data_IF_244635766691
#
_entry.id   IF_244635766691
#
_cell.length_a   1.000
_cell.length_b   1.000
_cell.length_c   1.000
_cell.angle_alpha   90.00
_cell.angle_beta   90.00
_cell.angle_gamma   90.00
#
_symmetry.space_group_name_H-M   'P 1'
#
loop_
_entity.id
_entity.type
_entity.pdbx_description
1 polymer ?
#
# COMPACT_ATOMS: atom_id res chain seq x y z
N UNK A 1 -5.76 -21.08 -1.50
CA UNK A 1 -6.56 -20.34 -0.18
C UNK A 1 -8.00 -20.76 0.39
N UNK A 2 -7.55 -21.34 1.55
CA UNK A 2 -8.88 -22.03 2.09
C UNK A 2 -10.56 -21.45 1.82
N UNK A 3 -11.13 -22.03 1.36
CA UNK A 3 -12.36 -21.71 1.38
C UNK A 3 -13.41 -21.46 2.45
N UNK A 4 -13.93 -20.29 3.19
CA UNK A 4 -14.96 -20.36 3.75
C UNK A 4 -15.73 -21.08 4.33
N UNK A 5 -16.16 -21.62 5.17
CA UNK A 5 -17.61 -22.13 5.85
C UNK A 5 -18.69 -21.80 5.31
N UNK A 6 -18.84 -20.85 3.85
CA UNK A 6 -20.09 -20.07 3.66
C UNK A 6 -20.83 -19.29 4.41
N UNK A 7 -20.38 -19.25 6.00
CA UNK A 7 -20.83 -17.88 6.84
C UNK A 7 -20.72 -16.79 5.65
N UNK A 8 -21.32 -15.46 6.05
CA UNK A 8 -20.64 -14.03 6.24
C UNK A 8 -19.11 -13.74 6.87
N UNK A 9 -18.43 -12.87 5.97
CA UNK A 9 -17.36 -12.60 7.06
C UNK A 9 -17.47 -11.44 7.92
N UNK A 10 -17.76 -11.84 9.25
CA UNK A 10 -17.79 -10.52 10.33
C UNK A 10 -16.64 -10.48 10.77
N UNK A 11 -16.04 -9.17 10.82
CA UNK A 11 -14.43 -9.01 11.95
C UNK A 11 -14.16 -7.52 11.63
N UNK A 12 -12.90 -7.13 11.85
CA UNK A 12 -12.21 -6.22 11.87
C UNK A 12 -10.83 -6.24 11.80
N UNK A 13 -10.20 -4.88 11.82
CA UNK A 13 -9.38 -4.29 11.27
C UNK A 13 -8.41 -4.63 13.07
N UNK A 14 -7.19 -5.27 12.72
CA UNK A 14 -6.50 -6.07 14.27
C UNK A 14 -5.30 -5.40 14.58
N UNK A 15 -4.57 -4.65 15.07
CA UNK A 15 -3.46 -4.07 16.02
C UNK A 15 -2.50 -4.09 16.98
N UNK A 16 -2.52 -5.74 16.96
CA UNK A 16 -2.17 -5.77 18.64
C UNK A 16 -0.50 -4.96 18.77
N UNK A 17 0.07 -4.57 17.65
CA UNK A 17 0.97 -3.75 17.86
C UNK A 17 1.09 -2.54 18.08
N UNK A 18 0.31 -2.17 18.33
CA UNK A 18 -0.37 -0.54 18.61
C UNK A 18 -0.31 -0.59 20.41
N UNK A 19 -0.36 -1.87 20.89
CA UNK A 19 -0.41 -1.60 23.01
C UNK A 19 0.78 -2.17 23.01
N UNK A 20 0.74 -1.69 24.19
CA UNK A 20 2.67 -1.68 24.78
C UNK A 20 2.56 -3.31 25.86
N UNK A 21 1.46 -3.79 25.68
CA UNK A 21 1.42 -5.34 26.53
C UNK A 21 0.83 -6.64 25.19
N UNK A 22 0.75 -7.84 25.60
CA UNK A 22 0.17 -8.75 24.78
C UNK A 22 -1.22 -9.00 25.45
N UNK A 23 -1.91 -8.63 24.19
CA UNK A 23 -3.47 -9.17 24.81
C UNK A 23 -4.21 -10.13 23.69
N UNK A 24 -3.29 -10.38 22.66
CA UNK A 24 -3.95 -10.73 21.42
C UNK A 24 -4.83 -12.30 21.93
N UNK A 25 -4.57 -13.39 23.05
CA UNK A 25 -5.68 -14.01 23.26
C UNK A 25 -6.67 -13.69 23.76
N UNK A 26 -6.39 -12.29 24.85
CA UNK A 26 -7.94 -12.09 24.97
C UNK A 26 -8.99 -11.34 24.56
N UNK A 27 -8.48 -10.61 23.24
CA UNK A 27 -9.00 -9.96 21.89
C UNK A 27 -9.60 -10.92 21.17
N UNK A 28 -9.38 -11.83 21.02
CA UNK A 28 -9.50 -12.74 19.76
C UNK A 28 -10.23 -13.80 20.68
N UNK A 29 -10.28 -13.88 21.67
CA UNK A 29 -11.66 -14.93 23.06
C UNK A 29 -12.51 -13.88 22.52
N UNK A 30 -12.48 -12.96 22.86
CA UNK A 30 -13.68 -11.67 23.17
C UNK A 30 -14.44 -11.74 21.53
N UNK A 31 -13.52 -11.57 20.70
CA UNK A 31 -13.65 -11.41 18.98
C UNK A 31 -14.30 -12.40 18.52
N UNK A 32 -13.96 -13.97 19.38
CA UNK A 32 -14.97 -15.23 19.17
C UNK A 32 -16.66 -15.35 19.82
N UNK A 33 -16.00 -14.85 21.09
CA UNK A 33 -17.37 -14.97 21.75
C UNK A 33 -18.65 -13.81 21.14
N UNK A 34 -18.15 -12.68 20.77
CA UNK A 34 -19.05 -11.62 19.97
C UNK A 34 -19.40 -12.35 18.17
N UNK A 35 -19.07 -13.44 17.45
CA UNK A 35 -19.39 -14.46 16.80
C UNK A 35 -18.39 -13.58 15.28
N UNK A 36 -17.04 -13.15 15.61
CA UNK A 36 -16.49 -12.96 14.56
C UNK A 36 -15.70 -13.92 14.02
N UNK A 37 -15.09 -13.90 12.85
CA UNK A 37 -14.77 -15.17 12.01
C UNK A 37 -13.92 -15.07 11.24
N UNK A 38 -13.58 -13.33 11.19
CA UNK A 38 -12.16 -13.03 10.61
C UNK A 38 -11.56 -11.61 11.28
N UNK A 39 -10.16 -11.72 10.72
CA UNK A 39 -9.72 -10.53 11.55
C UNK A 39 -8.65 -10.11 10.07
N UNK A 40 -8.25 -8.82 10.10
CA UNK A 40 -7.18 -8.26 8.99
C UNK A 40 -5.92 -7.84 9.67
N UNK A 41 -5.01 -8.03 9.33
CA UNK A 41 -3.42 -7.39 10.02
C UNK A 41 -2.59 -6.82 9.01
N UNK A 42 -1.71 -6.60 10.05
CA UNK A 42 -0.24 -5.68 9.35
C UNK A 42 -0.61 -4.85 7.80
N UNK A 43 -1.53 -4.20 8.04
CA UNK A 43 -1.57 -3.33 6.48
C UNK A 43 -0.88 -2.25 6.92
N UNK A 44 -0.53 -1.77 8.00
CA UNK A 44 -0.67 -0.36 8.93
C UNK A 44 0.90 -0.53 9.58
N UNK A 45 1.86 -1.23 9.57
CA UNK A 45 2.40 -1.74 10.32
C UNK A 45 3.78 -1.93 9.52
N UNK A 46 4.26 -1.05 8.67
CA UNK A 46 5.72 -1.24 7.91
C UNK A 46 6.69 -1.41 8.46
N UNK A 47 7.12 -0.90 9.73
CA UNK A 47 7.94 -0.31 10.35
C UNK A 47 7.71 -1.60 11.57
N UNK A 48 6.77 -1.99 12.07
CA UNK A 48 6.83 -3.30 12.63
C UNK A 48 7.66 -4.69 12.35
N UNK A 49 7.56 -4.51 10.85
CA UNK A 49 7.55 -5.44 9.85
C UNK A 49 8.67 -5.49 9.61
N UNK A 50 9.26 -4.61 9.45
CA UNK A 50 10.80 -3.91 8.87
C UNK A 50 11.17 -3.01 9.42
N UNK A 51 12.28 -3.08 10.60
CA UNK A 51 12.47 -2.09 11.61
C UNK A 51 13.43 -1.20 11.15
N UNK A 52 14.22 -2.06 10.39
CA UNK A 52 15.50 -1.35 9.29
C UNK A 52 15.51 -2.42 8.14
N UNK A 53 16.27 -1.24 7.05
CA UNK A 53 16.46 -1.52 5.70
C UNK A 53 16.71 -3.46 5.19
N UNK A 54 15.69 -4.36 4.99
CA UNK A 54 15.78 -6.10 4.90
C UNK A 54 16.01 -6.79 5.93
N UNK A 55 15.86 -6.06 7.50
CA UNK A 55 15.64 -7.07 8.52
C UNK A 55 14.01 -7.21 8.58
N UNK A 56 13.76 -8.53 8.70
CA UNK A 56 12.91 -8.45 9.02
C UNK A 56 11.94 -9.25 10.50
N UNK A 57 10.97 -8.57 10.93
CA UNK A 57 10.30 -8.97 12.27
C UNK A 57 8.95 -9.43 12.25
N UNK A 58 8.65 -10.99 11.62
CA UNK A 58 6.90 -11.14 12.10
C UNK A 58 6.57 -12.05 13.45
N UNK A 59 7.34 -11.49 14.43
CA UNK A 59 7.03 -11.52 15.85
C UNK A 59 5.02 -11.68 16.32
N UNK A 60 4.88 -10.37 15.49
CA UNK A 60 3.71 -10.20 16.00
C UNK A 60 2.40 -10.43 14.75
N UNK A 61 3.08 -11.15 13.54
CA UNK A 61 2.70 -11.57 12.88
C UNK A 61 1.78 -12.94 12.90
N UNK A 62 2.79 -13.76 13.43
CA UNK A 62 3.10 -15.41 13.94
C UNK A 62 1.77 -15.23 15.35
N UNK A 63 2.36 -14.19 16.36
CA UNK A 63 1.71 -14.62 17.44
C UNK A 63 -0.12 -14.37 17.40
N UNK A 64 -0.51 -13.37 16.44
CA UNK A 64 -1.78 -13.34 16.23
C UNK A 64 -1.93 -14.36 15.11
N UNK A 65 -1.55 -15.23 14.10
CA UNK A 65 -1.73 -16.44 13.19
C UNK A 65 -2.25 -17.20 14.21
N UNK A 66 -1.60 -17.82 15.24
CA UNK A 66 -0.71 -18.93 15.79
C UNK A 66 -2.43 -18.89 16.83
N UNK A 67 -2.44 -17.46 17.81
CA UNK A 67 -3.73 -17.73 18.49
C UNK A 67 -5.64 -17.43 17.24
N UNK A 68 -5.00 -16.80 16.41
CA UNK A 68 -6.28 -16.85 15.57
C UNK A 68 -6.44 -18.61 14.85
N UNK A 69 -5.37 -19.29 14.57
CA UNK A 69 -5.57 -20.64 14.07
C UNK A 69 -6.08 -21.81 15.31
N UNK A 70 -5.82 -21.45 16.55
CA UNK A 70 -6.42 -22.22 17.69
C UNK A 70 -8.10 -21.77 17.96
N UNK A 71 -8.08 -20.48 17.26
CA UNK A 71 -9.72 -20.36 17.73
C UNK A 71 -10.69 -20.45 16.06
N UNK A 72 -10.25 -20.77 15.33
CA UNK A 72 -10.98 -20.99 13.81
C UNK A 72 -11.45 -19.62 13.78
N UNK A 73 -10.35 -18.50 14.00
CA UNK A 73 -10.58 -17.13 12.93
C UNK A 73 -9.73 -16.93 11.74
N UNK A 74 -10.43 -16.33 10.97
CA UNK A 74 -9.40 -16.79 9.49
C UNK A 74 -8.63 -15.13 9.53
N UNK A 75 -7.23 -15.27 8.91
CA UNK A 75 -6.83 -14.02 9.06
C UNK A 75 -6.88 -13.16 7.25
N UNK A 76 -6.95 -12.21 7.25
CA UNK A 76 -6.48 -11.50 5.81
C UNK A 76 -5.35 -10.88 6.28
N UNK A 77 -4.24 -11.11 5.32
CA UNK A 77 -3.21 -10.36 5.33
C UNK A 77 -2.86 -9.03 4.45
N UNK A 78 -2.66 -8.19 5.39
CA UNK A 78 -2.79 -6.75 4.67
C UNK A 78 -1.45 -6.15 4.45
N UNK A 79 -0.85 -6.25 3.07
CA UNK A 79 0.54 -5.26 2.81
C UNK A 79 0.87 -3.60 3.08
N UNK A 80 1.38 -4.00 3.83
CA UNK A 80 1.86 -2.78 5.06
C UNK A 80 2.45 -1.23 4.13
N UNK A 81 1.89 -1.41 2.82
CA UNK A 81 2.49 -0.37 1.77
C UNK A 81 1.98 1.34 1.70
N UNK A 82 0.81 1.26 2.54
CA UNK A 82 0.27 2.91 2.53
C UNK A 82 0.64 4.01 3.49
N UNK A 83 1.94 3.03 4.51
CA UNK A 83 2.83 3.91 5.48
C UNK A 83 4.01 3.56 5.31
N UNK A 84 4.87 4.35 4.82
CA UNK A 84 6.48 3.80 4.53
C UNK A 84 7.10 4.06 5.74
N UNK A 85 8.39 3.62 6.15
CA UNK A 85 8.99 3.62 7.69
C UNK A 85 9.60 4.57 7.48
N UNK A 86 10.44 4.94 8.82
CA UNK A 86 11.44 6.17 8.91
C UNK A 86 12.49 5.82 8.04
N UNK A 87 13.19 4.61 8.17
CA UNK A 87 14.20 4.33 7.61
C UNK A 87 13.98 4.45 6.10
N UNK A 88 12.92 4.17 5.76
CA UNK A 88 13.07 4.58 3.79
C UNK A 88 12.89 6.10 3.36
N UNK A 89 11.89 6.73 4.60
CA UNK A 89 11.73 8.05 4.27
C UNK A 89 13.43 9.18 4.51
N UNK A 90 14.44 8.68 5.23
CA UNK A 90 15.50 9.04 5.79
C UNK A 90 16.62 8.63 4.26
N UNK A 91 16.71 7.37 4.12
CA UNK A 91 17.34 6.95 3.20
C UNK A 91 16.96 7.11 1.85
N UNK A 92 15.76 8.03 1.20
CA UNK A 92 15.15 7.99 0.07
C UNK A 92 14.04 9.25 0.17
N UNK A 93 14.98 10.16 0.07
CA UNK A 93 14.18 11.49 0.74
C UNK A 93 13.01 12.31 -0.28
N UNK A 94 13.42 11.83 -1.46
CA UNK A 94 12.25 11.65 -2.18
C UNK A 94 11.35 10.70 -2.71
N UNK A 95 11.55 9.76 -2.41
CA UNK A 95 10.19 9.00 -1.94
C UNK A 95 9.20 9.26 -1.56
N UNK A 96 8.93 10.57 -0.94
CA UNK A 96 8.00 11.27 -0.73
C UNK A 96 7.26 12.12 -1.57
N UNK A 97 6.19 11.93 -1.62
CA UNK A 97 5.36 12.81 -2.82
C UNK A 97 5.45 14.24 -2.62
N UNK A 98 6.05 14.23 -4.33
CA UNK A 98 5.99 15.70 -4.57
C UNK A 98 4.66 16.14 -5.29
N UNK A 99 3.76 17.36 -4.60
CA UNK A 99 2.52 17.73 -5.26
C UNK A 99 3.13 18.86 -5.91
N UNK A 100 1.82 19.82 -6.31
CA UNK A 100 1.59 21.48 -6.79
C UNK A 100 2.25 22.40 -5.37
N UNK A 101 1.43 22.03 -3.94
CA UNK A 101 2.64 22.71 -3.11
C UNK A 101 3.54 22.61 -3.11
N UNK A 102 4.60 21.16 -3.17
CA UNK A 102 5.89 21.07 -2.92
C UNK A 102 6.17 19.94 -2.12
N UNK A 103 7.09 19.07 -1.85
CA UNK A 103 7.71 17.90 -1.52
C UNK A 103 6.90 17.66 0.16
N UNK A 104 6.23 17.13 0.03
CA UNK A 104 5.31 15.80 1.95
C UNK A 104 7.02 15.71 2.28
N UNK A 105 6.62 16.34 4.04
CA UNK A 105 7.21 15.58 4.80
C UNK A 105 6.77 14.38 5.10
N UNK A 106 7.43 13.77 6.37
CA UNK A 106 7.38 12.36 6.52
C UNK A 106 6.34 12.96 8.40
N UNK A 107 5.84 11.68 8.08
CA UNK A 107 4.75 11.62 9.20
C UNK A 107 3.66 11.36 9.37
N UNK A 108 2.54 11.92 8.78
CA UNK A 108 1.42 11.06 8.26
C UNK A 108 1.35 10.19 7.49
N UNK A 109 0.34 9.56 7.37
CA UNK A 109 0.47 8.21 6.08
C UNK A 109 -0.15 8.69 4.99
N UNK A 110 -0.05 7.87 4.01
CA UNK A 110 -0.14 7.91 2.79
C UNK A 110 0.27 9.18 1.56
N UNK A 111 1.59 9.79 1.95
CA UNK A 111 2.34 10.47 1.67
C UNK A 111 3.82 10.31 1.10
N UNK A 112 3.77 9.10 0.19
CA UNK A 112 4.62 8.63 -0.90
C UNK A 112 4.40 8.86 -1.95
N UNK A 113 5.33 9.10 -2.88
CA UNK A 113 4.69 8.59 -4.16
C UNK A 113 5.10 7.26 -4.65
N UNK A 114 3.76 7.15 -5.09
CA UNK A 114 3.64 5.21 -5.09
C UNK A 114 4.18 5.05 -6.75
N UNK A 115 4.39 6.24 -7.58
CA UNK A 115 4.95 5.95 -8.89
C UNK A 115 6.68 5.78 -8.85
N UNK A 116 7.72 6.00 -7.67
CA UNK A 116 8.42 6.23 -7.38
C UNK A 116 9.25 4.94 -7.17
N UNK A 117 10.19 4.71 -8.28
CA UNK A 117 11.44 3.44 -8.71
C UNK A 117 11.66 2.96 -6.94
N UNK A 118 11.96 3.65 -6.13
CA UNK A 118 12.60 3.33 -5.07
C UNK A 118 11.46 2.95 -4.03
N UNK A 119 10.16 3.25 -4.44
CA UNK A 119 8.94 2.79 -3.44
C UNK A 119 8.42 1.64 -3.93
N UNK A 120 8.13 1.53 -5.60
CA UNK A 120 8.05 -0.01 -5.80
C UNK A 120 8.81 -1.08 -5.51
N UNK A 121 10.37 -0.98 -5.28
CA UNK A 121 11.14 -1.51 -5.00
C UNK A 121 10.59 -2.29 -3.60
N UNK A 122 10.60 -1.01 -2.40
CA UNK A 122 10.44 -1.29 -1.41
C UNK A 122 9.52 -2.24 -1.19
N UNK A 123 8.21 -1.95 -1.71
CA UNK A 123 7.23 -2.61 -1.73
C UNK A 123 6.81 -3.31 -1.99
N UNK A 124 7.84 -3.81 -3.36
CA UNK A 124 7.64 -5.40 -3.89
C UNK A 124 8.18 -6.28 -2.59
N UNK A 125 9.14 -5.69 -2.07
CA UNK A 125 10.24 -6.57 -1.26
C UNK A 125 9.42 -7.08 0.09
N UNK A 126 8.89 -5.89 0.55
CA UNK A 126 7.93 -6.52 2.23
C UNK A 126 7.03 -6.80 1.50
N UNK A 127 6.14 -6.82 0.87
CA UNK A 127 5.08 -7.54 0.37
C UNK A 127 5.87 -9.36 -0.26
N UNK A 128 6.20 -9.38 -0.78
CA UNK A 128 7.33 -10.74 -1.51
C UNK A 128 7.55 -11.66 -0.07
N UNK A 129 8.51 -11.19 0.74
CA UNK A 129 8.00 -11.18 2.37
C UNK A 129 7.09 -11.45 3.02
N UNK A 130 6.28 -10.63 3.53
CA UNK A 130 5.30 -10.57 4.34
C UNK A 130 4.55 -12.24 3.72
N UNK A 131 4.27 -12.17 2.07
CA UNK A 131 3.32 -12.92 1.46
C UNK A 131 4.32 -14.59 1.54
N UNK A 132 5.64 -14.79 1.21
CA UNK A 132 6.66 -15.43 1.38
C UNK A 132 6.10 -15.89 3.00
N UNK A 133 6.24 -15.69 3.99
CA UNK A 133 6.15 -16.01 5.48
C UNK A 133 4.75 -16.10 5.38
N UNK A 134 3.53 -15.89 5.12
CA UNK A 134 2.07 -16.09 5.49
C UNK A 134 1.30 -16.80 4.30
N UNK A 135 1.64 -17.72 3.92
CA UNK A 135 0.97 -17.89 2.43
C UNK A 135 0.68 -19.60 2.81
N UNK A 136 1.70 -20.20 3.57
CA UNK A 136 0.94 -21.65 3.85
C UNK A 136 0.39 -21.88 5.36
N UNK A 137 -0.20 -20.74 6.14
CA UNK A 137 -0.67 -20.63 7.27
C UNK A 137 -2.07 -21.16 6.70
N UNK A 138 -2.64 -21.91 7.44
CA UNK A 138 -4.10 -22.53 7.24
C UNK A 138 -5.61 -21.74 7.36
N UNK A 139 -5.04 -20.40 8.46
CA UNK A 139 -5.71 -19.68 8.91
C UNK A 139 -5.76 -18.38 8.29
N UNK A 140 -4.89 -18.46 7.11
CA UNK A 140 -4.72 -17.14 5.96
C UNK A 140 -5.93 -17.16 4.47
N UNK A 141 -6.75 -16.63 4.62
CA UNK A 141 -7.80 -16.53 3.56
C UNK A 141 -7.81 -15.59 1.98
N UNK A 142 -7.28 -14.72 2.85
CA UNK A 142 -6.92 -13.72 1.61
C UNK A 142 -5.90 -12.89 1.68
N UNK A 143 -5.20 -11.94 1.06
CA UNK A 143 -4.62 -10.77 0.79
C UNK A 143 -5.18 -9.39 1.05
N UNK A 144 -4.87 -8.70 1.63
CA UNK A 144 -5.62 -6.98 1.14
C UNK A 144 -4.52 -6.10 0.64
N UNK A 145 -4.62 -5.42 -0.50
CA UNK A 145 -3.24 -5.10 -1.42
C UNK A 145 -3.72 -3.67 -1.03
N UNK A 146 -2.51 -2.64 -0.73
CA UNK A 146 -2.13 -1.93 0.19
C UNK A 146 -3.51 -1.20 1.46
N UNK A 147 -3.67 -0.08 1.36
CA UNK A 147 -5.19 0.51 2.29
C UNK A 147 -5.58 1.96 1.70
N UNK A 148 -6.53 2.07 1.22
CA UNK A 148 -7.39 3.14 0.21
C UNK A 148 -6.11 4.09 -0.50
N UNK A 149 -5.75 3.10 -2.03
CA UNK A 149 -4.69 3.69 -2.88
C UNK A 149 -5.13 4.98 -3.62
N UNK A 150 -4.77 5.58 -3.92
CA UNK A 150 -5.24 6.56 -4.83
C UNK A 150 -4.08 7.68 -5.21
N UNK A 151 -4.37 8.37 -6.00
CA UNK A 151 -3.03 9.29 -6.78
C UNK A 151 -2.09 10.27 -6.19
N UNK A 152 -2.80 10.35 -4.38
CA UNK A 152 -1.83 11.45 -3.47
C UNK A 152 -1.34 12.79 -4.15
N UNK A 153 -2.19 13.46 -5.18
CA UNK A 153 -1.91 14.45 -5.57
C UNK A 153 -0.30 14.89 -6.86
N UNK A 154 0.16 13.46 -7.12
CA UNK A 154 1.67 13.10 -7.47
C UNK A 154 1.66 14.31 -8.58
N UNK A 155 2.98 14.70 -8.09
CA UNK A 155 3.42 15.94 -10.04
C UNK A 155 4.81 15.72 -9.78
N UNK A 156 5.27 14.69 -9.46
CA UNK A 156 6.52 14.16 -9.73
C UNK A 156 6.52 13.75 -11.30
N UNK A 157 8.19 14.22 -11.83
CA UNK A 157 8.95 14.22 -13.52
C UNK A 157 8.22 12.86 -14.02
N UNK A 158 8.32 11.79 -13.44
CA UNK A 158 8.19 10.38 -13.63
C UNK A 158 6.86 10.45 -14.03
N UNK A 159 5.93 10.86 -13.55
CA UNK A 159 4.30 10.76 -13.63
C UNK A 159 3.84 12.01 -14.94
N UNK A 160 4.74 12.91 -14.51
CA UNK A 160 4.82 13.72 -16.19
C UNK A 160 5.08 12.78 -17.41
N UNK A 161 6.25 12.60 -17.50
CA UNK A 161 6.56 11.51 -18.21
C UNK A 161 5.53 10.52 -18.76
N UNK A 162 4.92 9.41 -17.89
CA UNK A 162 3.67 8.51 -18.22
C UNK A 162 2.96 9.33 -18.75
N UNK A 163 2.44 10.60 -18.25
CA UNK A 163 1.53 10.95 -18.74
C UNK A 163 1.30 11.77 -20.04
N UNK A 164 2.91 12.44 -20.63
CA UNK A 164 2.66 12.24 -21.72
C UNK A 164 2.77 11.13 -22.65
N UNK A 165 3.24 10.01 -22.41
CA UNK A 165 3.44 9.29 -23.18
C UNK A 165 2.28 8.33 -23.37
N UNK A 166 1.21 8.63 -22.21
CA UNK A 166 -0.47 8.12 -22.41
C UNK A 166 -0.63 9.12 -23.78
N UNK A 167 -0.63 10.31 -23.80
CA UNK A 167 -1.44 11.03 -24.55
C UNK A 167 -0.83 11.16 -26.28
N UNK A 168 0.29 10.29 -26.56
CA UNK A 168 1.24 9.81 -27.56
C UNK A 168 0.34 8.78 -27.59
N UNK A 169 0.02 8.08 -26.90
CA UNK A 169 -0.47 6.55 -27.38
C UNK A 169 -1.89 6.62 -27.35
N UNK A 170 -2.70 7.92 -26.92
CA UNK A 170 -4.46 8.17 -27.33
C UNK A 170 -4.55 8.72 -28.12
N UNK A 171 -3.51 9.95 -28.84
CA UNK A 171 -4.36 10.86 -29.45
C UNK A 171 -3.29 10.63 -30.97
N UNK A 172 -1.97 10.05 -30.89
CA UNK A 172 -0.76 9.61 -31.41
C UNK A 172 -0.62 10.76 -32.45
N UNK A 173 -1.60 11.96 -32.63
CA UNK A 173 -0.36 13.35 -33.55
C UNK A 173 -0.96 14.14 -32.24
N UNK A 174 -0.15 15.20 -32.58
CA UNK A 174 -0.63 16.69 -31.61
C UNK A 174 -1.33 17.36 -31.78
N UNK A 175 -1.97 16.92 -33.52
CA UNK A 175 -2.89 17.65 -34.23
C UNK A 175 -4.15 17.06 -33.79
N UNK A 176 -4.79 15.88 -33.74
CA UNK A 176 -5.04 15.51 -32.78
C UNK A 176 -5.83 15.38 -31.55
N UNK A 177 -4.52 16.19 -30.71
CA UNK A 177 -4.63 16.07 -29.35
C UNK A 177 -4.90 17.58 -28.92
N UNK A 178 -4.71 18.37 -29.74
CA UNK A 178 -4.91 19.90 -29.93
C UNK A 178 -6.35 20.02 -30.05
N UNK A 179 -6.92 19.70 -31.31
CA UNK A 179 -7.85 19.48 -31.61
C UNK A 179 -9.02 19.34 -30.32
N UNK A 180 -9.20 17.72 -29.94
CA UNK A 180 -9.79 17.31 -28.70
C UNK A 180 -9.73 18.30 -27.68
N UNK A 181 -8.69 18.66 -27.40
CA UNK A 181 -8.61 19.82 -26.14
C UNK A 181 -9.24 21.43 -26.18
N UNK A 182 -9.45 21.71 -27.61
CA UNK A 182 -9.63 22.76 -28.07
C UNK A 182 -8.29 23.78 -27.81
N UNK A 183 -7.28 23.26 -27.44
CA UNK A 183 -5.90 23.86 -27.40
C UNK A 183 -5.78 25.68 -28.37
N UNK A 184 -6.08 25.73 -29.40
CA UNK A 184 -5.96 26.98 -29.96
C UNK A 184 -6.21 27.97 -29.20
N UNK A 185 -7.21 27.51 -28.23
CA UNK A 185 -7.79 28.58 -27.22
C UNK A 185 -6.62 29.20 -26.10
N UNK A 186 -6.69 30.81 -26.49
CA UNK A 186 -5.12 31.21 -25.40
C UNK A 186 -4.04 31.07 -25.88
N UNK A 187 -3.37 30.59 -26.94
CA UNK A 187 -2.36 29.76 -27.90
C UNK A 187 -1.98 28.74 -26.89
N UNK A 188 -2.33 27.98 -26.55
CA UNK A 188 -2.12 26.53 -26.02
C UNK A 188 -1.95 25.45 -26.70
N UNK A 189 -1.92 25.14 -28.31
CA UNK A 189 -1.23 24.69 -29.08
C UNK A 189 -0.14 23.65 -28.67
N UNK A 190 0.11 23.11 -28.70
CA UNK A 190 1.15 22.29 -29.09
C UNK A 190 1.84 21.78 -30.24
N UNK A 191 3.13 21.54 -30.34
CA UNK A 191 3.69 20.77 -31.46
C UNK A 191 4.66 20.03 -31.29
N UNK A 192 4.37 19.35 -30.12
CA UNK A 192 5.22 18.23 -29.28
C UNK A 192 4.95 17.67 -28.33
N UNK A 193 4.52 16.52 -28.20
CA UNK A 193 4.29 15.68 -26.50
C UNK A 193 5.63 16.22 -25.73
N UNK A 194 6.63 16.34 -26.30
CA UNK A 194 7.53 16.89 -25.45
C UNK A 194 8.11 18.27 -25.07
N UNK A 195 7.98 18.70 -24.13
CA UNK A 195 8.49 19.64 -23.78
C UNK A 195 10.36 19.41 -23.92
N UNK A 196 11.15 20.36 -24.60
CA UNK A 196 12.57 20.18 -25.45
C UNK A 196 12.67 20.59 -23.80
N UNK A 197 13.90 19.71 -23.12
CA UNK A 197 14.59 20.03 -22.34
C UNK A 197 15.44 21.77 -22.09
#
# INVERSE_FOLDING_TARGET
MRKTDGRPLFGAAYYPEYLSWDRVDQDLDRMKQAGMNVVRIAESTWSALEPEDGVFDFRYIDRVLDAAGERGISVIIGTPTYAVPPWLAKKVPDVMVLTKEGRAGYGPRQKMDIAHPAFRFYAERVIRKLLEHTVQRKEVIGFQIDNETKHYGTASEAVQDAFREYLKETFQTTEAFNQAFGLAYWSNSIASFMGEK
#
